data_IF_024651860235
#
_entry.id   IF_024651860235
#
_cell.length_a   1.000
_cell.length_b   1.000
_cell.length_c   1.000
_cell.angle_alpha   90.00
_cell.angle_beta   90.00
_cell.angle_gamma   90.00
#
_symmetry.space_group_name_H-M   'P 1'
#
loop_
_entity.id
_entity.type
_entity.pdbx_description
1 polymer ?
#
# COMPACT_ATOMS: atom_id res chain seq x y z
N UNK A 1 51.81 22.25 -5.73
CA UNK A 1 50.96 22.38 -6.68
C UNK A 1 49.80 21.30 -7.42
N UNK A 2 49.73 19.72 -6.47
CA UNK A 2 48.84 18.94 -6.64
C UNK A 2 47.39 19.65 -6.15
N UNK A 3 47.25 20.08 -4.83
CA UNK A 3 45.92 20.57 -4.11
C UNK A 3 45.32 21.75 -4.77
N UNK A 4 45.87 22.55 -6.06
CA UNK A 4 45.75 23.07 -6.27
C UNK A 4 44.53 23.43 -7.61
N UNK A 5 45.45 22.60 -8.17
CA UNK A 5 44.35 21.56 -9.51
C UNK A 5 43.54 20.50 -9.49
N UNK A 6 43.41 19.80 -8.37
CA UNK A 6 42.12 19.36 -7.80
C UNK A 6 41.07 19.90 -7.51
N UNK A 7 41.42 21.45 -7.28
CA UNK A 7 40.28 21.99 -6.13
C UNK A 7 39.43 22.39 -7.63
N UNK A 8 40.17 23.31 -8.80
CA UNK A 8 39.74 23.43 -10.03
C UNK A 8 38.78 22.67 -10.36
N UNK A 9 38.87 20.84 -10.62
CA UNK A 9 37.88 20.55 -11.26
C UNK A 9 37.18 20.17 -10.82
N UNK A 10 36.83 20.19 -9.39
CA UNK A 10 36.12 19.97 -8.34
C UNK A 10 34.68 21.37 -8.54
N UNK A 11 35.19 22.57 -8.75
CA UNK A 11 34.98 23.75 -8.71
C UNK A 11 34.16 23.60 -10.22
N UNK A 12 34.89 22.99 -11.30
CA UNK A 12 34.28 23.20 -12.59
C UNK A 12 33.11 22.34 -13.01
N UNK A 13 33.25 21.01 -12.35
CA UNK A 13 32.09 19.87 -12.51
C UNK A 13 31.18 20.29 -11.42
N UNK A 14 31.07 21.31 -10.01
CA UNK A 14 30.24 21.68 -9.56
C UNK A 14 29.29 23.12 -9.92
N UNK A 15 30.13 23.50 -11.10
CA UNK A 15 29.57 24.77 -11.76
C UNK A 15 28.39 24.07 -12.66
N UNK A 16 28.79 22.69 -14.02
CA UNK A 16 27.91 22.17 -14.47
C UNK A 16 27.23 21.47 -13.88
N UNK A 17 27.28 21.17 -12.71
CA UNK A 17 26.21 20.11 -12.31
C UNK A 17 24.61 21.23 -11.74
N UNK A 18 25.76 22.42 -11.49
CA UNK A 18 24.26 23.34 -10.84
C UNK A 18 23.95 23.77 -11.94
N UNK A 19 24.60 24.20 -13.45
CA UNK A 19 23.96 24.47 -14.21
C UNK A 19 22.68 23.85 -14.91
N UNK A 20 23.30 22.70 -15.08
CA UNK A 20 22.54 21.73 -15.87
C UNK A 20 20.96 21.18 -14.60
N UNK A 21 21.65 21.05 -13.21
CA UNK A 21 20.25 20.57 -12.42
C UNK A 21 19.73 22.39 -12.18
N UNK A 22 19.70 23.29 -11.95
CA UNK A 22 19.33 23.93 -11.41
C UNK A 22 18.91 25.60 -11.87
N UNK A 23 19.55 25.49 -13.15
CA UNK A 23 19.76 26.64 -13.67
C UNK A 23 19.33 26.33 -15.61
N UNK A 24 18.95 25.24 -15.86
CA UNK A 24 18.40 24.96 -16.90
C UNK A 24 16.40 24.89 -17.56
N UNK A 25 16.04 25.03 -18.81
CA UNK A 25 14.61 24.62 -18.82
C UNK A 25 14.08 23.84 -18.48
N UNK A 26 14.73 22.82 -18.43
CA UNK A 26 14.59 20.94 -17.64
C UNK A 26 14.58 21.19 -16.24
N UNK A 27 15.42 22.53 -15.06
CA UNK A 27 14.76 22.59 -13.90
C UNK A 27 13.47 22.76 -13.92
N UNK A 28 12.76 23.46 -14.88
CA UNK A 28 11.31 23.52 -14.50
C UNK A 28 10.30 22.84 -14.55
N UNK A 29 10.88 21.90 -15.53
CA UNK A 29 9.84 20.39 -16.03
C UNK A 29 10.31 19.75 -14.67
N UNK A 30 11.40 19.78 -14.53
CA UNK A 30 11.71 19.06 -13.14
C UNK A 30 11.12 19.17 -12.28
N UNK A 31 11.25 20.32 -11.18
CA UNK A 31 10.29 20.81 -10.66
C UNK A 31 8.84 21.10 -10.60
N UNK A 32 7.95 20.77 -12.11
CA UNK A 32 6.98 20.50 -12.16
C UNK A 32 6.74 18.86 -11.90
N UNK A 33 6.76 18.54 -12.57
CA UNK A 33 7.02 16.64 -12.28
C UNK A 33 7.42 16.31 -11.13
N UNK A 34 7.92 17.10 -10.44
CA UNK A 34 8.29 16.37 -9.13
C UNK A 34 7.26 16.80 -7.91
N UNK A 35 7.17 18.05 -8.22
CA UNK A 35 5.87 18.74 -7.19
C UNK A 35 4.75 17.76 -8.00
N UNK A 36 4.04 17.73 -8.72
CA UNK A 36 3.06 16.78 -9.05
C UNK A 36 3.45 15.52 -8.54
N UNK A 37 4.48 14.49 -8.32
CA UNK A 37 4.48 13.72 -8.21
C UNK A 37 4.03 13.79 -6.63
N UNK A 38 5.08 14.67 -5.77
CA UNK A 38 4.51 14.64 -4.66
C UNK A 38 2.95 14.54 -3.88
N UNK A 39 2.18 15.44 -5.47
CA UNK A 39 0.20 15.57 -4.94
C UNK A 39 -0.17 14.32 -5.40
N UNK A 40 1.03 13.69 -6.17
CA UNK A 40 -0.10 11.92 -6.21
C UNK A 40 -0.05 11.28 -4.90
N UNK A 41 1.06 11.66 -4.66
CA UNK A 41 1.67 10.56 -3.41
C UNK A 41 1.01 11.17 -1.76
N UNK A 42 0.73 12.65 -2.05
CA UNK A 42 -0.83 13.66 -0.68
C UNK A 42 -1.68 12.51 -1.16
N UNK A 43 -2.72 12.55 -2.28
CA UNK A 43 -3.50 12.19 -2.78
C UNK A 43 -4.09 10.65 -2.35
N UNK A 44 -3.21 9.77 -3.22
CA UNK A 44 -2.62 8.21 -2.28
C UNK A 44 -2.76 8.26 -0.86
N UNK A 45 -1.66 9.26 0.09
CA UNK A 45 -1.40 8.73 1.04
C UNK A 45 -2.77 9.16 1.59
N UNK A 46 -3.82 10.41 1.17
CA UNK A 46 -4.89 10.62 2.16
C UNK A 46 -6.28 10.15 1.91
N UNK A 47 -6.86 9.37 0.24
CA UNK A 47 -7.31 9.45 0.00
C UNK A 47 -7.35 7.43 -0.45
N UNK A 48 -6.16 7.33 -0.66
CA UNK A 48 -5.88 5.29 -1.00
C UNK A 48 -6.51 5.39 -2.02
N UNK A 49 -6.63 5.92 -2.97
CA UNK A 49 -6.74 5.75 -4.57
C UNK A 49 -5.47 5.37 -5.63
N UNK A 50 -5.61 4.16 -4.79
CA UNK A 50 -4.42 3.36 -5.76
C UNK A 50 -4.76 3.22 -7.17
N UNK A 51 -4.96 2.86 -7.88
CA UNK A 51 -5.66 2.32 -8.49
C UNK A 51 -5.77 3.84 -9.82
N UNK A 52 -5.89 5.12 -9.32
CA UNK A 52 -6.14 6.28 -10.35
C UNK A 52 -4.53 6.88 -10.09
N UNK A 53 -4.47 6.85 -9.41
CA UNK A 53 -3.11 8.15 -9.14
C UNK A 53 -1.87 7.33 -9.37
N UNK A 54 -1.90 6.09 -9.29
CA UNK A 54 -0.41 4.85 -9.92
C UNK A 54 0.20 5.03 -10.90
N UNK A 55 -0.69 4.44 -11.75
CA UNK A 55 -0.23 4.74 -13.03
C UNK A 55 0.68 6.65 -13.72
N UNK A 56 -0.24 7.43 -13.23
CA UNK A 56 0.33 8.62 -12.84
C UNK A 56 1.18 9.01 -12.32
N UNK A 57 1.64 8.35 -11.31
CA UNK A 57 2.96 8.60 -10.01
C UNK A 57 3.76 8.20 -11.00
N UNK A 58 3.78 7.00 -11.54
CA UNK A 58 4.92 6.04 -12.36
C UNK A 58 5.42 6.96 -13.62
N UNK A 59 4.27 7.74 -14.28
CA UNK A 59 4.04 8.52 -15.57
C UNK A 59 5.76 9.55 -15.31
N UNK A 60 5.38 10.14 -13.88
CA UNK A 60 5.92 11.34 -13.47
C UNK A 60 7.50 10.81 -13.52
N UNK A 61 7.52 9.68 -12.57
CA UNK A 61 8.91 9.26 -12.21
C UNK A 61 9.71 8.69 -13.76
N UNK A 62 8.77 8.16 -14.42
CA UNK A 62 9.73 7.89 -15.71
C UNK A 62 9.87 9.19 -16.36
N UNK A 63 9.29 10.37 -16.45
CA UNK A 63 9.73 11.84 -17.43
C UNK A 63 10.90 12.36 -16.20
N UNK A 64 10.75 12.14 -14.89
CA UNK A 64 11.75 12.56 -13.76
C UNK A 64 13.47 12.02 -14.19
N UNK A 65 13.28 10.58 -14.38
CA UNK A 65 14.08 9.30 -14.31
C UNK A 65 14.91 9.75 -15.81
N UNK A 66 13.94 10.43 -17.22
CA UNK A 66 14.21 10.81 -18.51
C UNK A 66 14.89 12.07 -18.38
N UNK A 67 14.67 12.79 -18.27
CA UNK A 67 15.30 14.04 -17.51
C UNK A 67 16.55 14.57 -17.13
N UNK A 68 16.96 13.44 -16.22
CA UNK A 68 18.16 13.08 -15.05
C UNK A 68 18.96 12.26 -15.75
N UNK A 69 18.50 11.13 -16.29
CA UNK A 69 19.12 10.63 -17.86
C UNK A 69 19.78 11.56 -18.66
N UNK A 70 18.71 12.14 -19.34
CA UNK A 70 19.57 13.66 -20.33
C UNK A 70 20.73 14.71 -19.76
N UNK A 71 20.34 15.17 -18.16
CA UNK A 71 21.54 15.86 -17.64
C UNK A 71 22.74 14.98 -17.49
N UNK A 72 22.64 13.76 -17.36
CA UNK A 72 23.82 12.80 -16.68
C UNK A 72 24.41 12.70 -18.34
N UNK A 73 23.67 12.27 -19.64
CA UNK A 73 24.44 12.23 -20.94
C UNK A 73 24.80 13.25 -21.09
N UNK A 74 24.42 14.68 -21.36
CA UNK A 74 25.09 16.07 -21.45
C UNK A 74 26.14 16.15 -20.39
N UNK A 75 26.33 15.83 -19.17
CA UNK A 75 27.76 15.78 -18.30
C UNK A 75 28.43 14.77 -18.87
N UNK A 76 27.98 13.71 -19.33
CA UNK A 76 28.88 13.07 -19.53
C UNK A 76 29.90 12.83 -21.23
N UNK A 77 29.04 13.92 -22.02
CA UNK A 77 29.82 14.40 -23.62
C UNK A 77 30.28 15.63 -22.82
N UNK A 78 30.50 16.35 -22.04
CA UNK A 78 31.36 17.36 -21.51
C UNK A 78 32.42 16.96 -20.73
N UNK A 79 32.58 15.49 -20.64
CA UNK A 79 33.69 15.18 -19.37
C UNK A 79 34.82 15.32 -19.72
N UNK A 80 35.14 14.76 -21.58
CA UNK A 80 36.39 15.84 -22.17
C UNK A 80 36.79 17.34 -21.60
N UNK A 81 35.76 17.70 -21.05
CA UNK A 81 36.32 19.01 -20.91
C UNK A 81 36.75 19.44 -19.58
N UNK A 82 36.72 18.65 -18.58
CA UNK A 82 36.98 18.13 -17.19
C UNK A 82 38.49 17.10 -17.42
N UNK A 83 38.92 16.72 -18.02
CA UNK A 83 40.03 15.89 -18.36
C UNK A 83 41.14 16.97 -19.03
N UNK A 84 40.73 17.60 -19.44
CA UNK A 84 41.73 19.12 -20.24
C UNK A 84 42.56 19.60 -19.05
N UNK A 85 43.60 19.39 -19.19
CA UNK A 85 44.43 20.48 -17.96
C UNK A 85 45.43 21.31 -18.71
N UNK A 86 44.25 22.10 -19.95
CA UNK A 86 44.55 22.80 -20.45
C UNK A 86 44.26 24.54 -20.30
N UNK A 87 45.06 25.16 -19.87
CA UNK A 87 44.63 26.42 -19.88
C UNK A 87 43.40 26.92 -21.25
N UNK A 88 42.43 27.85 -20.81
CA UNK A 88 41.64 28.17 -21.35
C UNK A 88 42.01 29.83 -21.86
N UNK A 89 42.10 29.71 -23.14
CA UNK A 89 42.48 30.99 -23.50
C UNK A 89 41.46 31.40 -24.53
N UNK A 90 41.19 33.05 -23.97
CA UNK A 90 39.92 33.76 -24.56
C UNK A 90 40.24 34.87 -25.41
N UNK A 91 40.32 34.89 -27.01
CA UNK A 91 40.51 35.96 -27.82
C UNK A 91 39.46 36.43 -28.39
N UNK A 92 39.33 37.17 -28.94
CA UNK A 92 38.04 38.20 -29.82
C UNK A 92 37.45 37.48 -30.40
N UNK A 93 38.10 36.04 -31.04
CA UNK A 93 37.18 35.74 -32.15
C UNK A 93 36.38 34.48 -31.54
N UNK A 94 37.07 33.58 -30.99
CA UNK A 94 37.53 32.14 -30.35
C UNK A 94 37.67 32.07 -28.82
N UNK A 95 36.89 31.07 -28.04
CA UNK A 95 37.74 30.55 -26.91
C UNK A 95 38.09 29.05 -27.19
N UNK A 96 39.38 29.26 -26.76
CA UNK A 96 40.70 27.66 -26.87
C UNK A 96 40.50 27.08 -25.77
N UNK A 97 40.17 25.95 -25.42
CA UNK A 97 40.39 24.73 -25.26
C UNK A 97 41.58 24.06 -25.47
N UNK A 98 43.11 24.15 -25.05
CA UNK A 98 44.01 23.49 -25.64
C UNK A 98 43.89 23.93 -27.22
N UNK A 99 43.87 22.82 -27.89
CA UNK A 99 43.71 22.61 -29.52
C UNK A 99 41.77 22.89 -30.09
N UNK A 100 41.51 22.68 -29.51
CA UNK A 100 39.70 23.02 -29.62
C UNK A 100 39.65 24.50 -29.88
N UNK A 101 38.99 25.03 -30.58
CA UNK A 101 38.68 26.41 -31.20
C UNK A 101 36.96 26.48 -30.76
N UNK A 102 36.48 27.17 -30.14
CA UNK A 102 35.05 27.36 -29.89
C UNK A 102 35.01 28.63 -30.39
N UNK A 103 33.95 28.71 -31.91
CA UNK A 103 34.08 30.15 -32.36
C UNK A 103 32.87 31.26 -31.14
N UNK A 104 32.99 32.42 -31.14
CA UNK A 104 32.58 32.95 -30.44
C UNK A 104 31.33 33.39 -30.86
N UNK A 105 31.02 33.38 -32.04
CA UNK A 105 29.71 33.34 -32.90
C UNK A 105 28.74 32.60 -32.97
N UNK A 106 28.81 31.49 -32.46
CA UNK A 106 28.13 30.45 -32.18
C UNK A 106 27.75 30.30 -30.32
N UNK A 107 28.04 31.50 -29.65
CA UNK A 107 27.57 31.74 -28.13
C UNK A 107 26.62 32.54 -27.74
N UNK A 108 25.41 31.49 -27.48
CA UNK A 108 24.18 31.96 -27.54
C UNK A 108 23.88 32.84 -26.00
N UNK A 109 24.20 32.35 -25.08
CA UNK A 109 24.53 33.47 -23.75
C UNK A 109 25.39 33.15 -22.68
N UNK A 110 25.42 34.11 -21.87
CA UNK A 110 26.48 34.24 -20.95
C UNK A 110 26.11 33.92 -19.57
N UNK A 111 26.21 33.23 -18.81
CA UNK A 111 25.40 32.86 -17.00
C UNK A 111 26.92 33.26 -16.11
N UNK A 112 26.19 34.50 -15.38
CA UNK A 112 27.25 34.84 -14.50
C UNK A 112 26.67 34.11 -12.96
N UNK A 113 27.99 33.79 -12.53
CA UNK A 113 28.35 33.39 -11.33
C UNK A 113 28.87 33.75 -10.64
N UNK A 114 29.31 33.88 -9.07
CA UNK A 114 29.85 35.19 -8.01
C UNK A 114 31.46 34.18 -7.86
N UNK A 115 31.77 33.04 -8.80
CA UNK A 115 32.90 32.64 -8.87
C UNK A 115 33.71 32.35 -10.73
N UNK A 116 32.99 33.08 -11.52
CA UNK A 116 33.38 33.02 -12.95
C UNK A 116 31.65 33.16 -13.72
N UNK A 117 31.81 32.59 -15.22
CA UNK A 117 30.94 32.71 -15.92
C UNK A 117 30.43 31.18 -16.77
N UNK A 118 29.87 30.90 -17.30
CA UNK A 118 29.65 29.86 -17.81
C UNK A 118 29.21 29.88 -19.21
N UNK A 119 29.63 29.46 -20.34
CA UNK A 119 29.47 29.74 -22.14
C UNK A 119 28.33 28.93 -22.48
N UNK A 120 27.39 29.25 -23.02
CA UNK A 120 26.58 28.51 -23.44
C UNK A 120 26.63 28.46 -24.93
N UNK A 121 26.90 27.32 -25.82
CA UNK A 121 27.44 27.37 -27.16
C UNK A 121 25.88 26.39 -27.71
N UNK A 122 25.75 26.69 -29.07
CA UNK A 122 24.86 26.30 -30.05
C UNK A 122 24.18 24.57 -29.67
N UNK A 123 25.54 24.44 -29.91
CA UNK A 123 25.45 22.71 -30.10
C UNK A 123 25.32 22.26 -28.21
N UNK A 124 24.86 22.94 -27.42
CA UNK A 124 24.60 22.42 -25.97
C UNK A 124 25.93 22.08 -25.06
N UNK A 125 26.97 22.79 -25.48
CA UNK A 125 28.66 22.92 -25.07
C UNK A 125 28.10 24.06 -23.83
N UNK A 126 28.54 23.75 -22.80
CA UNK A 126 28.90 24.80 -21.37
C UNK A 126 30.39 24.28 -21.10
N UNK A 127 30.83 25.68 -20.97
CA UNK A 127 32.26 25.76 -20.83
C UNK A 127 32.39 27.49 -19.60
N UNK A 128 32.59 26.58 -18.25
CA UNK A 128 33.11 27.50 -17.40
C UNK A 128 33.86 28.17 -18.01
N UNK A 129 34.32 29.64 -17.69
CA UNK A 129 35.25 30.73 -17.22
C UNK A 129 35.53 31.11 -16.12
N UNK A 130 37.08 31.14 -15.92
CA UNK A 130 36.91 31.47 -14.50
C UNK A 130 36.67 33.52 -14.68
N UNK A 131 36.43 34.32 -13.00
CA UNK A 131 35.74 35.43 -13.63
C UNK A 131 36.85 36.50 -13.82
N UNK A 132 38.04 35.74 -13.60
CA UNK A 132 39.59 36.71 -13.63
C UNK A 132 40.29 37.41 -15.34
N UNK A 133 39.24 36.78 -16.18
CA UNK A 133 39.27 36.90 -17.93
C UNK A 133 38.59 38.30 -17.90
N UNK A 134 39.20 39.49 -19.26
CA UNK A 134 38.52 40.26 -19.22
C UNK A 134 37.25 39.94 -20.38
N UNK A 135 36.16 40.08 -20.21
CA UNK A 135 34.68 40.00 -21.23
C UNK A 135 34.00 41.19 -21.51
N UNK A 136 34.86 42.37 -21.55
CA UNK A 136 34.86 43.68 -22.30
C UNK A 136 34.52 43.79 -23.58
N UNK A 137 34.91 42.83 -24.63
CA UNK A 137 34.71 42.57 -25.68
C UNK A 137 33.34 42.21 -25.91
N UNK A 138 32.39 41.70 -24.99
CA UNK A 138 31.19 40.51 -25.18
C UNK A 138 29.97 41.39 -25.31
N UNK A 139 30.05 42.78 -24.89
CA UNK A 139 29.21 43.60 -24.30
C UNK A 139 27.89 43.31 -25.41
N UNK A 140 27.75 42.86 -26.55
CA UNK A 140 26.09 42.83 -27.16
C UNK A 140 25.96 41.44 -27.05
N UNK A 141 26.12 40.70 -25.83
CA UNK A 141 25.87 39.19 -25.70
C UNK A 141 25.16 39.21 -24.34
N UNK A 142 23.71 38.73 -24.76
CA UNK A 142 22.96 38.12 -23.36
C UNK A 142 23.85 37.35 -22.06
N UNK A 143 23.10 38.88 -20.81
CA UNK A 143 23.69 38.14 -19.81
C UNK A 143 23.11 37.38 -19.09
N UNK A 144 23.01 36.45 -18.49
CA UNK A 144 21.56 35.74 -17.66
C UNK A 144 21.99 35.32 -16.09
N UNK A 145 21.62 35.81 -15.24
CA UNK A 145 22.09 35.62 -13.59
C UNK A 145 21.80 34.33 -13.49
N UNK A 146 22.52 33.70 -12.79
CA UNK A 146 22.33 32.19 -12.15
C UNK A 146 21.01 32.24 -11.47
N UNK A 147 19.86 31.41 -11.52
CA UNK A 147 18.66 31.16 -10.59
C UNK A 147 18.76 30.29 -9.72
N UNK A 148 20.07 29.29 -9.69
CA UNK A 148 19.90 27.80 -8.73
C UNK A 148 19.64 27.99 -7.57
N UNK A 149 20.26 29.34 -6.96
CA UNK A 149 19.70 28.97 -5.81
C UNK A 149 18.00 29.22 -5.26
N UNK A 150 17.13 29.76 -5.90
CA UNK A 150 16.02 29.52 -6.25
C UNK A 150 15.52 28.63 -6.28
N UNK A 151 16.07 27.75 -7.38
CA UNK A 151 15.59 26.32 -7.99
C UNK A 151 15.66 25.65 -6.99
N UNK A 152 16.74 25.49 -5.96
CA UNK A 152 17.13 24.73 -4.94
C UNK A 152 16.24 24.90 -3.66
N UNK A 153 15.60 26.35 -3.77
CA UNK A 153 14.58 26.80 -2.61
C UNK A 153 13.26 26.00 -2.65
N UNK A 154 12.84 26.07 -4.09
CA UNK A 154 11.59 25.69 -4.54
C UNK A 154 11.76 24.06 -4.41
N UNK A 155 12.94 23.29 -4.90
CA UNK A 155 13.02 22.16 -4.60
C UNK A 155 12.51 21.86 -2.96
N UNK A 156 13.08 22.63 -2.34
CA UNK A 156 13.80 22.07 -0.95
C UNK A 156 12.48 22.38 0.00
N UNK A 157 11.73 23.60 -0.72
CA UNK A 157 10.00 23.84 -0.61
C UNK A 157 9.20 23.10 -0.55
N UNK A 158 9.20 21.93 -1.63
CA UNK A 158 8.23 21.02 -2.52
C UNK A 158 8.64 19.91 -1.54
N UNK A 159 9.59 19.54 -1.21
CA UNK A 159 10.56 18.68 -0.56
C UNK A 159 9.86 18.39 0.87
N UNK A 160 10.07 19.67 1.35
CA UNK A 160 9.25 19.97 2.85
C UNK A 160 8.23 19.76 3.16
N UNK A 161 7.07 20.17 2.26
CA UNK A 161 5.72 20.34 2.25
C UNK A 161 5.26 19.17 1.77
N UNK A 162 5.62 18.21 0.64
CA UNK A 162 5.01 16.98 0.41
C UNK A 162 5.46 16.15 1.68
N UNK A 163 6.76 16.18 2.68
CA UNK A 163 7.09 15.19 2.97
C UNK A 163 5.99 15.23 4.13
N UNK A 164 6.36 16.61 5.31
CA UNK A 164 5.16 16.79 6.21
C UNK A 164 3.48 16.46 5.64
N UNK A 165 3.22 16.43 4.34
CA UNK A 165 1.55 16.25 3.98
C UNK A 165 1.97 14.46 4.53
N UNK A 166 2.75 13.73 3.79
CA UNK A 166 2.99 12.11 4.00
C UNK A 166 2.78 11.90 5.39
N UNK A 167 3.44 12.79 6.39
CA UNK A 167 3.90 12.42 7.38
C UNK A 167 2.83 12.56 8.50
N UNK A 168 1.54 13.44 8.28
CA UNK A 168 0.33 13.70 8.57
C UNK A 168 -0.43 13.01 8.55
N UNK A 169 -0.54 12.28 6.83
CA UNK A 169 -1.84 11.71 6.16
C UNK A 169 -1.27 10.15 7.18
N UNK A 170 0.70 9.82 7.63
CA UNK A 170 0.51 8.39 8.69
C UNK A 170 -0.30 8.51 9.69
N UNK A 171 -0.17 9.52 10.15
CA UNK A 171 -0.39 9.85 11.80
C UNK A 171 -1.73 9.71 12.13
N UNK A 172 -2.43 9.03 13.49
CA UNK A 172 -3.90 8.28 13.51
C UNK A 172 -4.68 8.77 13.21
N UNK A 173 -6.05 7.98 12.28
CA UNK A 173 -6.86 8.55 11.75
C UNK A 173 -6.98 9.75 10.78
N UNK A 174 -5.86 10.64 10.37
CA UNK A 174 -5.32 11.67 9.38
C UNK A 174 -5.70 10.94 7.86
N UNK A 175 -5.52 9.69 7.63
CA UNK A 175 -5.80 9.25 5.92
C UNK A 175 -5.45 7.93 5.82
N UNK A 176 -5.91 7.52 4.42
CA UNK A 176 -5.51 5.85 4.05
C UNK A 176 -4.46 5.00 4.63
N UNK A 177 -3.13 6.32 4.77
CA UNK A 177 -2.23 5.55 4.63
C UNK A 177 -1.88 5.30 6.32
N UNK A 178 -2.49 6.12 7.29
CA UNK A 178 -2.46 5.58 8.66
C UNK A 178 -3.65 4.62 9.17
N UNK A 179 -4.58 4.34 8.48
CA UNK A 179 -5.24 3.06 8.36
C UNK A 179 -4.43 1.60 7.87
N UNK A 180 -3.40 1.75 7.05
CA UNK A 180 -2.66 0.67 6.03
C UNK A 180 -1.87 0.82 7.22
N UNK A 181 -1.61 1.79 7.64
CA UNK A 181 0.27 1.09 8.82
C UNK A 181 -0.41 0.54 9.96
N UNK A 182 -1.83 0.61 10.37
CA UNK A 182 -2.48 0.77 11.74
C UNK A 182 -2.22 -0.99 11.69
N UNK A 183 -3.26 -1.17 10.18
CA UNK A 183 -3.55 -2.37 9.57
C UNK A 183 -2.32 -3.28 9.47
N UNK A 184 -1.45 -2.79 9.29
CA UNK A 184 0.12 -3.42 9.25
C UNK A 184 0.86 -3.75 10.19
N UNK A 185 0.35 -3.08 11.62
CA UNK A 185 0.97 -3.26 12.21
C UNK A 185 0.20 -4.05 13.70
N UNK A 186 -1.48 -4.10 13.14
CA UNK A 186 -2.14 -4.69 14.25
C UNK A 186 -2.69 -5.89 13.86
N UNK A 187 -3.06 -6.42 12.63
CA UNK A 187 -3.71 -7.29 11.81
C UNK A 187 -2.69 -8.96 12.35
N UNK A 188 -2.94 -9.79 12.95
CA UNK A 188 -2.74 -10.83 13.48
C UNK A 188 -3.35 -11.88 11.96
N UNK A 189 -2.01 -12.34 10.71
CA UNK A 189 -3.13 -13.30 10.13
C UNK A 189 -2.54 -14.70 10.53
N UNK A 190 -3.31 -15.60 10.52
CA UNK A 190 -3.48 -16.97 10.76
C UNK A 190 -3.72 -17.74 9.60
N UNK A 191 -2.59 -19.05 9.07
CA UNK A 191 -2.54 -19.12 7.80
C UNK A 191 -3.72 -20.46 7.88
N UNK A 192 -4.84 -20.80 6.80
CA UNK A 192 -5.45 -22.30 7.03
C UNK A 192 -4.70 -23.30 6.19
N UNK A 193 -4.04 -22.93 5.44
CA UNK A 193 -3.42 -24.22 4.61
C UNK A 193 -3.83 -24.51 2.95
N UNK A 194 -5.00 -24.63 3.32
CA UNK A 194 -6.38 -24.62 1.96
C UNK A 194 -7.13 -23.10 1.99
N UNK A 195 -7.65 -22.46 0.61
CA UNK A 195 -8.50 -21.77 1.06
C UNK A 195 -10.05 -22.27 0.99
N UNK A 196 -10.18 -23.44 0.56
CA UNK A 196 -11.47 -24.85 0.27
C UNK A 196 -12.20 -25.21 1.88
N UNK A 197 -13.15 -24.69 2.10
CA UNK A 197 -14.06 -24.78 3.02
C UNK A 197 -13.98 -26.28 3.68
N UNK A 198 -14.62 -26.85 2.71
CA UNK A 198 -14.91 -28.48 2.79
C UNK A 198 -14.00 -29.29 3.44
N UNK A 199 -12.41 -28.54 2.89
CA UNK A 199 -11.26 -29.53 3.64
C UNK A 199 -10.44 -28.79 4.98
N UNK A 200 -10.88 -27.64 4.84
CA UNK A 200 -11.01 -27.24 6.70
C UNK A 200 -11.86 -26.88 7.30
N UNK A 201 -12.99 -26.77 7.26
CA UNK A 201 -14.00 -26.91 7.77
C UNK A 201 -14.12 -25.45 8.39
N UNK A 202 -14.77 -25.80 10.23
CA UNK A 202 -15.07 -24.19 10.88
C UNK A 202 -13.88 -24.79 12.16
N UNK A 203 -13.51 -26.08 12.26
CA UNK A 203 -12.30 -26.51 13.45
C UNK A 203 -11.09 -26.19 12.93
N UNK A 204 -11.14 -26.44 11.77
CA UNK A 204 -9.09 -26.16 10.87
C UNK A 204 -9.48 -24.24 10.85
N UNK A 205 -10.18 -23.67 10.93
CA UNK A 205 -10.41 -22.17 11.01
C UNK A 205 -9.79 -21.61 12.58
N UNK A 206 -11.02 -22.75 13.65
CA UNK A 206 -10.39 -22.03 14.89
C UNK A 206 -9.17 -22.38 15.81
N UNK A 207 -8.44 -23.50 14.56
CA UNK A 207 -7.53 -24.22 15.42
C UNK A 207 -6.19 -23.19 14.75
N UNK A 208 -6.03 -22.55 13.83
CA UNK A 208 -5.59 -21.77 12.96
C UNK A 208 -5.37 -20.71 13.42
N UNK A 209 -6.50 -20.05 14.29
CA UNK A 209 -6.55 -19.07 14.95
C UNK A 209 -5.84 -19.24 16.20
N UNK A 210 -6.55 -20.20 16.67
CA UNK A 210 -5.78 -20.77 18.28
C UNK A 210 -4.22 -20.80 18.27
N UNK A 211 -3.98 -21.45 17.55
CA UNK A 211 -2.20 -21.18 17.22
C UNK A 211 -1.59 -20.38 16.92
N UNK A 212 -2.17 -19.01 16.37
CA UNK A 212 -1.83 -18.09 15.68
C UNK A 212 -2.16 -17.14 17.30
N UNK A 213 -2.84 -16.89 18.07
CA UNK A 213 -3.04 -15.58 18.89
C UNK A 213 -3.15 -16.35 20.51
N UNK A 214 -3.36 -17.71 21.02
CA UNK A 214 -3.73 -18.57 21.73
C UNK A 214 -4.96 -17.82 22.09
N UNK A 215 -5.82 -19.18 22.14
CA UNK A 215 -8.07 -18.74 22.44
C UNK A 215 -8.46 -19.21 23.75
N UNK A 216 -8.71 -18.64 24.37
CA UNK A 216 -9.48 -19.27 25.97
C UNK A 216 -9.94 -20.38 25.34
N UNK A 217 -9.81 -21.21 26.75
CA UNK A 217 -10.63 -22.86 26.63
C UNK A 217 -12.10 -22.45 26.79
N UNK A 218 -13.03 -21.67 26.92
CA UNK A 218 -14.33 -21.37 26.59
C UNK A 218 -14.37 -20.51 25.85
N UNK A 219 -15.33 -20.49 24.61
CA UNK A 219 -15.59 -19.29 23.06
C UNK A 219 -16.46 -19.36 23.75
N UNK A 220 -17.61 -18.08 23.27
CA UNK A 220 -19.01 -18.22 23.36
C UNK A 220 -19.27 -17.48 21.78
N UNK A 221 -20.00 -17.52 20.54
CA UNK A 221 -20.26 -16.78 19.56
C UNK A 221 -21.73 -16.28 19.76
N UNK A 222 -22.42 -15.46 18.77
CA UNK A 222 -23.79 -15.62 18.83
C UNK A 222 -24.14 -14.83 17.39
N UNK A 223 -22.47 -14.84 15.95
CA UNK A 223 -22.37 -14.01 14.81
C UNK A 223 -21.22 -14.91 14.08
N UNK A 224 -21.65 -15.80 13.38
CA UNK A 224 -20.23 -16.65 12.43
C UNK A 224 -20.97 -16.61 11.12
N UNK A 225 -20.38 -16.55 10.02
CA UNK A 225 -21.26 -16.67 8.70
C UNK A 225 -19.41 -17.22 7.96
N UNK A 226 -19.82 -17.77 7.53
CA UNK A 226 -18.76 -18.77 6.22
C UNK A 226 -19.79 -18.16 4.90
N UNK A 227 -18.93 -17.41 3.71
CA UNK A 227 -19.56 -17.59 2.36
C UNK A 227 -17.88 -18.32 1.69
N UNK A 228 -18.61 -19.45 0.76
CA UNK A 228 -18.19 -20.06 -0.25
C UNK A 228 -18.59 -20.34 -1.49
N UNK A 229 -17.59 -20.91 -2.58
CA UNK A 229 -18.40 -21.20 -3.88
C UNK A 229 -19.02 -22.22 -4.12
N UNK A 230 -19.40 -23.52 -5.25
CA UNK A 230 -19.98 -24.32 -5.11
C UNK A 230 -18.85 -25.62 -4.82
N UNK A 231 -17.60 -25.04 -4.92
CA UNK A 231 -16.92 -26.01 -5.43
C UNK A 231 -15.77 -25.90 -3.55
N UNK A 232 -16.55 -25.18 -2.76
CA UNK A 232 -15.98 -24.84 -1.61
C UNK A 232 -15.05 -23.40 -1.32
N UNK A 233 -15.03 -23.72 -1.92
CA UNK A 233 -13.71 -21.94 -1.98
C UNK A 233 -14.52 -21.06 -1.46
N UNK A 234 -13.55 -20.56 -0.65
CA UNK A 234 -14.03 -19.40 0.63
C UNK A 234 -13.73 -18.17 0.30
N UNK A 235 -14.70 -17.13 -0.09
CA UNK A 235 -15.02 -15.97 -0.39
C UNK A 235 -14.95 -14.68 0.59
N UNK A 236 -15.81 -15.33 2.02
CA UNK A 236 -15.39 -14.65 2.96
C UNK A 236 -15.62 -15.30 4.60
N UNK A 237 -15.35 -14.75 5.37
CA UNK A 237 -15.40 -15.23 6.71
C UNK A 237 -15.68 -14.04 7.83
N UNK A 238 -16.90 -14.81 8.59
CA UNK A 238 -16.76 -13.35 9.56
C UNK A 238 -17.17 -14.32 10.54
N UNK A 239 -16.31 -13.69 12.01
CA UNK A 239 -16.82 -14.37 13.16
C UNK A 239 -16.50 -13.52 14.04
N UNK A 240 -17.60 -13.48 15.39
CA UNK A 240 -16.92 -12.71 16.40
C UNK A 240 -17.22 -13.26 17.55
N UNK A 241 -16.24 -13.91 18.52
CA UNK A 241 -16.38 -14.42 19.31
C UNK A 241 -15.26 -14.15 20.47
N UNK A 242 -16.13 -14.24 21.63
CA UNK A 242 -15.87 -13.99 23.13
C UNK A 242 -15.22 -14.90 23.77
N UNK A 243 -13.83 -14.79 24.22
CA UNK A 243 -12.93 -15.61 25.40
C UNK A 243 -13.11 -15.28 26.57
N UNK A 244 -13.33 -16.64 27.34
CA UNK A 244 -13.59 -16.79 28.72
C UNK A 244 -12.29 -17.70 29.13
N UNK A 245 -11.82 -17.23 30.43
CA UNK A 245 -10.70 -18.29 31.09
C UNK A 245 -11.39 -18.97 31.84
N UNK A 246 -10.44 -19.98 32.75
CA UNK A 246 -10.87 -21.45 32.91
C UNK A 246 -12.29 -21.12 34.32
N UNK A 247 -12.26 -19.75 34.60
CA UNK A 247 -13.23 -19.15 36.05
C UNK A 247 -14.68 -18.67 34.91
N UNK A 248 -14.72 -18.58 33.55
CA UNK A 248 -15.63 -18.28 32.57
C UNK A 248 -15.68 -16.77 33.08
N UNK A 249 -14.73 -15.85 33.53
CA UNK A 249 -14.65 -14.63 32.92
C UNK A 249 -14.11 -14.05 31.99
N UNK A 250 -15.21 -13.34 31.36
CA UNK A 250 -14.46 -12.74 29.84
C UNK A 250 -13.26 -12.08 30.38
N UNK A 251 -12.95 -12.34 29.14
CA UNK A 251 -11.08 -11.84 29.23
C UNK A 251 -10.50 -11.41 27.59
N UNK A 252 -11.40 -11.75 26.54
CA UNK A 252 -10.80 -11.20 25.31
C UNK A 252 -12.59 -11.25 24.23
N UNK A 253 -11.79 -10.15 23.49
CA UNK A 253 -12.79 -10.40 22.24
C UNK A 253 -11.91 -10.65 20.79
N UNK A 254 -12.45 -11.27 19.83
CA UNK A 254 -11.58 -12.16 18.44
C UNK A 254 -12.31 -11.91 17.38
N UNK A 255 -12.16 -11.05 16.70
CA UNK A 255 -12.87 -10.46 15.66
C UNK A 255 -11.85 -11.72 14.41
N UNK A 256 -12.72 -12.48 13.93
CA UNK A 256 -11.95 -13.24 12.65
C UNK A 256 -12.52 -12.81 11.54
N UNK A 257 -11.67 -12.33 10.51
CA UNK A 257 -12.69 -12.01 9.27
C UNK A 257 -11.87 -12.64 7.93
N UNK A 258 -12.18 -12.59 6.34
CA UNK A 258 -11.32 -12.29 5.62
C UNK A 258 -12.85 -12.20 4.53
N UNK A 259 -12.48 -11.35 3.71
CA UNK A 259 -13.59 -10.89 2.43
C UNK A 259 -13.02 -10.78 1.32
N UNK A 260 -11.25 -10.91 1.19
CA UNK A 260 -10.42 -11.71 0.00
C UNK A 260 -10.67 -12.57 -0.68
N UNK A 261 -11.13 -13.70 0.05
CA UNK A 261 -11.10 -14.84 -0.32
C UNK A 261 -9.56 -15.38 0.15
N UNK A 262 -8.74 -16.17 -0.21
CA UNK A 262 -7.74 -17.33 0.06
C UNK A 262 -7.35 -18.04 1.37
N UNK A 263 -6.33 -18.35 1.76
CA UNK A 263 -5.79 -19.67 2.44
C UNK A 263 -5.47 -18.74 4.11
N UNK A 264 -5.27 -17.33 4.15
CA UNK A 264 -5.59 -17.03 5.59
C UNK A 264 -6.72 -15.77 5.88
N UNK A 265 -6.55 -16.06 7.48
CA UNK A 265 -7.86 -14.68 8.05
C UNK A 265 -7.10 -14.02 8.79
N UNK A 266 -7.60 -12.78 9.19
CA UNK A 266 -7.14 -11.77 10.07
C UNK A 266 -7.83 -12.19 10.93
N UNK A 267 -6.84 -12.10 12.12
CA UNK A 267 -7.31 -11.78 13.83
C UNK A 267 -7.41 -10.95 14.76
N UNK A 268 -8.38 -9.39 15.17
CA UNK A 268 -8.10 -8.58 16.11
C UNK A 268 -9.22 -9.85 17.02
N UNK A 269 -7.36 -9.65 17.74
CA UNK A 269 -7.49 -9.72 19.62
C UNK A 269 -7.72 -8.22 20.23
N UNK A 270 -9.03 -8.50 20.70
CA UNK A 270 -8.97 -7.39 22.01
C UNK A 270 -8.84 -7.41 23.17
N UNK A 271 -8.44 -7.17 24.59
CA UNK A 271 -8.15 -7.09 26.13
C UNK A 271 -9.77 -6.93 26.48
N UNK A 272 -10.05 -7.11 27.28
CA UNK A 272 -11.53 -6.75 27.66
C UNK A 272 -11.64 -7.45 29.34
N UNK A 273 -11.13 -6.47 30.19
CA UNK A 273 -11.38 -7.00 31.50
C UNK A 273 -12.86 -6.73 32.52
N UNK A 274 -13.53 -6.97 32.61
CA UNK A 274 -15.06 -7.04 33.17
C UNK A 274 -15.73 -8.04 33.03
N UNK A 275 -16.36 -8.25 33.72
CA UNK A 275 -17.59 -9.35 34.33
C UNK A 275 -18.78 -8.80 33.80
N UNK A 276 -19.02 -7.96 32.70
CA UNK A 276 -20.22 -7.42 32.38
C UNK A 276 -21.09 -8.15 31.65
N UNK A 277 -20.04 -9.44 31.19
CA UNK A 277 -20.50 -10.25 29.71
C UNK A 277 -20.43 -11.50 30.38
N UNK A 278 -21.71 -11.79 31.04
CA UNK A 278 -21.46 -13.30 31.62
C UNK A 278 -21.64 -14.68 30.66
N UNK A 279 -20.57 -15.56 30.45
CA UNK A 279 -20.50 -16.55 29.88
C UNK A 279 -22.05 -17.25 29.75
N UNK A 280 -22.50 -17.91 28.62
CA UNK A 280 -24.03 -18.52 28.53
C UNK A 280 -23.94 -19.27 27.95
N UNK A 281 -24.23 -20.98 28.67
CA UNK A 281 -23.23 -22.32 27.78
C UNK A 281 -24.21 -22.44 26.91
N UNK A 282 -25.32 -21.86 26.16
CA UNK A 282 -26.08 -22.15 25.21
C UNK A 282 -25.58 -22.01 24.07
N UNK A 283 -24.48 -20.32 23.91
CA UNK A 283 -24.09 -20.20 22.97
C UNK A 283 -22.49 -20.38 22.52
N UNK A 284 -22.07 -21.55 23.63
CA UNK A 284 -20.83 -21.86 23.42
C UNK A 284 -20.49 -22.58 22.07
N UNK A 285 -19.55 -21.96 21.48
CA UNK A 285 -19.06 -22.00 19.89
C UNK A 285 -18.84 -23.71 20.10
N UNK A 286 -18.50 -24.80 20.75
CA UNK A 286 -18.40 -25.76 20.76
C UNK A 286 -19.93 -26.76 19.82
N UNK A 287 -21.20 -25.90 20.56
CA UNK A 287 -21.90 -26.46 19.48
C UNK A 287 -22.32 -26.57 17.78
N UNK A 288 -21.39 -25.15 17.64
CA UNK A 288 -21.09 -24.70 16.33
C UNK A 288 -20.19 -26.09 15.35
N UNK A 289 -18.82 -26.05 16.49
CA UNK A 289 -17.65 -27.10 15.95
C UNK A 289 -18.58 -28.05 16.01
N UNK A 290 -18.73 -29.35 16.89
CA UNK A 290 -19.73 -30.64 16.75
C UNK A 290 -21.16 -30.79 15.78
N UNK A 291 -21.72 -29.58 15.66
CA UNK A 291 -22.48 -29.88 14.50
C UNK A 291 -22.09 -29.53 13.42
N UNK A 292 -20.77 -28.94 12.80
CA UNK A 292 -20.60 -28.93 11.65
C UNK A 292 -19.59 -29.91 11.43
N UNK A 293 -19.26 -30.84 12.37
CA UNK A 293 -18.68 -32.01 11.96
C UNK A 293 -19.85 -33.48 11.09
N UNK A 294 -20.82 -33.06 11.53
CA UNK A 294 -21.96 -33.70 11.08
C UNK A 294 -22.39 -33.29 10.27
N UNK A 295 -23.20 -32.13 9.82
CA UNK A 295 -23.75 -31.63 8.44
C UNK A 295 -23.33 -31.67 7.28
N UNK A 296 -23.55 -32.49 6.54
CA UNK A 296 -23.07 -32.73 5.21
C UNK A 296 -23.07 -31.85 3.89
N UNK A 297 -22.09 -30.64 4.36
CA UNK A 297 -22.33 -29.59 3.66
C UNK A 297 -22.32 -29.32 2.24
N UNK A 298 -21.22 -30.12 2.11
CA UNK A 298 -21.08 -30.22 0.44
C UNK A 298 -22.07 -31.27 -0.35
N UNK A 299 -22.59 -32.08 0.00
CA UNK A 299 -24.05 -32.77 -0.25
C UNK A 299 -24.93 -32.05 -0.35
N UNK A 300 -25.17 -31.31 -0.02
CA UNK A 300 -26.80 -29.79 0.59
C UNK A 300 -26.21 -29.08 -0.88
N UNK A 301 -24.83 -28.42 -0.84
CA UNK A 301 -24.68 -28.01 -1.80
C UNK A 301 -24.96 -28.25 -3.66
N UNK A 302 -24.27 -29.42 -3.25
CA UNK A 302 -24.51 -30.49 -4.43
C UNK A 302 -25.40 -30.51 -5.20
N UNK A 303 -26.64 -30.57 -4.59
CA UNK A 303 -28.17 -31.02 -4.37
C UNK A 303 -28.91 -29.75 -4.52
N UNK A 304 -28.71 -28.11 -4.37
CA UNK A 304 -28.87 -26.52 -4.57
C UNK A 304 -28.80 -26.83 -6.21
N UNK A 305 -27.42 -26.85 -6.54
CA UNK A 305 -26.41 -26.53 -7.73
C UNK A 305 -26.70 -25.05 -7.63
N UNK A 306 -26.24 -24.33 -6.81
CA UNK A 306 -25.90 -22.86 -6.32
C UNK A 306 -24.80 -22.70 -6.51
N UNK A 307 -24.61 -21.37 -7.00
CA UNK A 307 -22.42 -21.42 -7.20
C UNK A 307 -22.27 -20.76 -5.60
N UNK A 308 -23.19 -19.80 -5.58
CA UNK A 308 -22.38 -19.14 -4.10
C UNK A 308 -23.42 -19.41 -2.81
N UNK A 309 -22.83 -19.59 -1.69
CA UNK A 309 -23.58 -20.57 -0.38
C UNK A 309 -23.02 -20.15 0.38
N UNK A 310 -23.60 -19.93 1.63
CA UNK A 310 -23.42 -19.43 2.78
C UNK A 310 -23.52 -20.07 4.11
N UNK A 311 -22.80 -20.50 5.20
CA UNK A 311 -23.16 -21.03 6.23
C UNK A 311 -22.94 -20.02 7.57
N UNK A 312 -24.52 -19.93 8.40
CA UNK A 312 -24.24 -18.25 9.40
C UNK A 312 -25.29 -19.40 10.58
N UNK A 313 -24.55 -18.89 11.68
CA UNK A 313 -25.00 -19.26 12.94
C UNK A 313 -25.10 -17.88 13.20
N UNK A 314 -26.38 -17.88 14.54
CA UNK A 314 -27.13 -16.52 14.96
C UNK A 314 -27.18 -16.77 16.46
N UNK A 315 -26.50 -17.84 17.34
CA UNK A 315 -27.14 -17.97 18.35
C UNK A 315 -28.22 -19.24 18.72
N UNK A 316 -28.71 -18.97 19.62
CA UNK A 316 -30.34 -20.00 20.06
C UNK A 316 -31.23 -19.42 19.28
N UNK A 317 -31.96 -19.97 18.89
CA UNK A 317 -33.33 -19.60 17.83
C UNK A 317 -34.49 -20.52 17.56
N UNK A 318 -35.54 -20.21 17.95
CA UNK A 318 -36.71 -19.89 18.00
C UNK A 318 -37.57 -20.46 16.63
N UNK A 319 -37.81 -21.47 16.09
CA UNK A 319 -38.62 -21.62 15.04
C UNK A 319 -39.90 -22.69 15.28
N UNK A 320 -40.99 -21.89 14.34
CA UNK A 320 -41.92 -22.39 14.13
C UNK A 320 -42.69 -23.68 12.73
N UNK A 321 -41.53 -24.19 12.78
CA UNK A 321 -41.72 -25.41 11.53
C UNK A 321 -41.05 -24.42 10.17
N UNK A 322 -39.92 -24.41 10.05
CA UNK A 322 -39.57 -24.21 8.37
C UNK A 322 -39.64 -25.12 7.81
N UNK A 323 -39.41 -25.63 6.23
CA UNK A 323 -39.01 -26.52 5.53
C UNK A 323 -37.85 -26.51 5.63
N UNK A 324 -37.32 -27.70 5.50
CA UNK A 324 -35.41 -27.88 5.45
C UNK A 324 -34.94 -27.57 7.11
N UNK A 325 -36.14 -27.89 8.05
CA UNK A 325 -35.53 -27.91 9.22
C UNK A 325 -34.79 -29.55 10.06
N UNK A 326 -34.01 -29.74 10.50
CA UNK A 326 -33.46 -30.98 11.31
C UNK A 326 -32.65 -30.74 12.41
N UNK A 327 -33.15 -31.87 13.35
CA UNK A 327 -32.18 -31.63 14.48
C UNK A 327 -30.61 -32.62 14.46
N UNK A 328 -29.63 -31.96 14.95
CA UNK A 328 -28.44 -32.63 14.61
C UNK A 328 -27.89 -32.85 16.28
N UNK A 329 -27.61 -34.32 16.57
CA UNK A 329 -27.74 -34.61 17.74
C UNK A 329 -25.60 -35.00 18.37
N UNK A 330 -25.48 -34.73 19.63
CA UNK A 330 -24.46 -34.94 19.88
C UNK A 330 -23.66 -36.39 19.09
N UNK A 331 -24.39 -37.37 18.90
CA UNK A 331 -23.81 -38.46 18.15
C UNK A 331 -23.58 -38.36 16.56
N UNK A 332 -23.90 -37.12 16.25
CA UNK A 332 -23.75 -36.68 14.67
C UNK A 332 -25.55 -37.35 14.33
N UNK A 333 -26.23 -37.80 14.54
CA UNK A 333 -27.62 -38.47 13.95
C UNK A 333 -28.40 -36.83 13.50
N UNK A 334 -28.55 -36.94 12.09
CA UNK A 334 -29.45 -36.14 11.53
C UNK A 334 -31.00 -37.18 11.20
N UNK A 335 -32.15 -35.99 12.04
CA UNK A 335 -33.25 -36.20 11.61
C UNK A 335 -34.18 -35.03 11.89
N UNK A 336 -35.33 -35.13 11.28
CA UNK A 336 -36.25 -34.30 11.19
C UNK A 336 -37.30 -34.02 12.54
N UNK A 337 -37.25 -32.92 12.98
CA UNK A 337 -38.43 -32.53 14.04
C UNK A 337 -39.36 -33.16 14.29
N UNK A 338 -40.23 -33.64 15.52
CA UNK A 338 -41.35 -33.82 16.07
C UNK A 338 -41.83 -32.51 15.98
N UNK A 339 -44.11 -33.14 15.64
CA UNK A 339 -44.40 -31.48 15.44
C UNK A 339 -44.44 -30.85 17.05
N UNK A 340 -44.50 -29.42 16.91
CA UNK A 340 -44.05 -28.44 18.10
C UNK A 340 -42.96 -27.24 17.88
N UNK A 341 -42.96 -26.57 18.54
CA UNK A 341 -42.20 -25.41 18.16
C UNK A 341 -40.79 -25.86 18.42
N UNK A 342 -39.40 -25.55 17.97
CA UNK A 342 -38.19 -26.29 17.80
C UNK A 342 -37.13 -25.16 18.05
N UNK A 343 -36.52 -25.01 19.23
CA UNK A 343 -35.75 -24.11 19.65
C UNK A 343 -34.24 -24.79 20.19
N UNK A 344 -33.17 -23.58 19.72
CA UNK A 344 -31.83 -24.39 20.35
C UNK A 344 -31.09 -23.52 19.33
N UNK A 345 -29.41 -23.48 19.84
CA UNK A 345 -28.41 -23.32 18.42
C UNK A 345 -28.64 -23.80 17.68
N UNK A 346 -28.77 -22.94 16.38
CA UNK A 346 -29.25 -23.20 15.07
C UNK A 346 -27.88 -22.58 13.88
N UNK A 347 -27.60 -24.06 12.69
CA UNK A 347 -26.60 -23.42 11.98
C UNK A 347 -27.76 -23.38 10.63
N UNK A 348 -27.31 -22.26 9.66
CA UNK A 348 -28.57 -22.41 8.86
C UNK A 348 -27.52 -22.35 7.30
N UNK A 349 -27.32 -23.08 6.52
CA UNK A 349 -27.11 -23.20 4.82
C UNK A 349 -27.97 -22.41 4.25
N UNK A 350 -27.63 -21.62 3.07
CA UNK A 350 -28.43 -20.70 2.46
C UNK A 350 -27.91 -20.18 0.91
N UNK A 351 -28.34 -19.50 0.51
CA UNK A 351 -27.94 -19.22 -0.81
C UNK A 351 -28.16 -17.19 -0.77
N UNK A 352 -26.94 -17.14 -0.54
CA UNK A 352 -27.35 -15.05 -0.19
C UNK A 352 -27.50 -14.30 -0.88
N UNK A 353 -28.79 -13.52 -0.36
CA UNK A 353 -29.80 -12.83 -1.69
C UNK A 353 -30.76 -12.87 -2.18
N UNK A 354 -30.66 -14.95 -2.26
CA UNK A 354 -31.72 -15.45 -2.71
C UNK A 354 -32.81 -16.23 -1.32
N UNK A 355 -32.72 -15.84 -0.40
CA UNK A 355 -33.42 -16.42 0.95
C UNK A 355 -35.07 -16.11 0.95
N UNK A 356 -35.58 -15.48 0.10
CA UNK A 356 -37.10 -15.59 -0.34
C UNK A 356 -37.55 -16.20 -1.68
N UNK A 357 -36.66 -16.89 -2.48
CA UNK A 357 -36.40 -18.12 -3.17
C UNK A 357 -36.16 -19.55 -2.67
N UNK A 358 -35.18 -19.15 -2.03
CA UNK A 358 -34.44 -20.80 -1.54
C UNK A 358 -34.73 -20.60 -0.49
N UNK A 359 -35.79 -21.45 0.33
CA UNK A 359 -35.63 -21.87 1.77
C UNK A 359 -33.87 -22.51 2.09
N UNK A 360 -33.66 -22.11 3.14
CA UNK A 360 -32.30 -22.02 4.14
C UNK A 360 -32.61 -23.75 4.91
N UNK A 361 -31.68 -24.78 4.39
CA UNK A 361 -31.45 -25.78 5.16
C UNK A 361 -31.11 -25.27 7.03
N UNK A 362 -31.41 -25.84 7.80
CA UNK A 362 -31.37 -25.46 9.02
C UNK A 362 -31.33 -26.58 9.85
N UNK A 363 -30.30 -26.45 10.76
CA UNK A 363 -29.61 -27.58 11.60
C UNK A 363 -29.76 -27.11 13.07
N UNK A 364 -30.65 -27.33 13.86
CA UNK A 364 -30.64 -27.04 15.47
C UNK A 364 -30.08 -28.45 16.12
N UNK A 365 -29.46 -27.92 16.97
CA UNK A 365 -28.82 -28.90 17.98
C UNK A 365 -29.46 -29.28 19.22
N UNK A 366 -29.34 -30.67 19.78
CA UNK A 366 -30.47 -31.41 19.86
C UNK A 366 -29.18 -32.35 21.26
N UNK A 367 -29.38 -32.04 22.51
CA UNK A 367 -28.66 -32.75 23.28
C UNK A 367 -29.35 -34.59 23.49
#
# INVERSE_FOLDING_TARGET
>A
MPKQKNRSKRIYSLLIWKNLLFDSIYTILLLLFYWLAWRLIDTITYIGQLRTNLPLLALCAIVILSLLCRVFWIYRKQRFLLESDRSIVLTNENLCIGEKKFPLANLQYIRTYRKGFIFRFKNNILIPVEGNQDISFLKGKAKIPGLWLLALAVFLLITVMGAYKVYYNATDFHGALSWRLERMASEERAKLGSDNFYEVGIEGIIGAVDDKVGLEPYLMTDSLEIEFDEDGTMTSIYAFINGYDENKVHRHNYLIYNNDGGDNVIVDKQEWNDDRYPYVPENDLKYVLDMMQSIPVQEVVEQKGEKHNAIMYKGVRDWAFPENLQYVTRDGEIYPPDLGSVSGPTISLYVPGKEEEITPYRYVWKE
#
